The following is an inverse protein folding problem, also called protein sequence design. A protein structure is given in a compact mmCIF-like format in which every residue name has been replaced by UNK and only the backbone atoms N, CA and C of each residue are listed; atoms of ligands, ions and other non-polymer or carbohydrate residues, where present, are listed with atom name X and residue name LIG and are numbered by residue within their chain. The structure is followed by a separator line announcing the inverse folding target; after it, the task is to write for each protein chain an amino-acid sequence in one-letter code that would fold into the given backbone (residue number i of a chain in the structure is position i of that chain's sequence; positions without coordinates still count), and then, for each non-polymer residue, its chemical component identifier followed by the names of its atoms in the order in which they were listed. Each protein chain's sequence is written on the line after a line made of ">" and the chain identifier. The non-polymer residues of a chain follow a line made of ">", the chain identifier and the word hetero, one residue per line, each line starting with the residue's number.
data_IF_302729330876
#
_entry.id   IF_302729330876
#
_cell.length_a   1.000
_cell.length_b   1.000
_cell.length_c   1.000
_cell.angle_alpha   90.00
_cell.angle_beta   90.00
_cell.angle_gamma   90.00
#
_symmetry.space_group_name_H-M   'P 1'
#
loop_
_entity.id
_entity.type
_entity.pdbx_description
1 polymer ?
#
# COMPACT_ATOMS: atom_id res chain seq x y z
N UNK A 1 22.97 20.11 -48.52
CA UNK A 1 21.32 20.57 -48.09
C UNK A 1 20.67 19.85 -47.32
N UNK A 2 20.60 19.49 -46.12
CA UNK A 2 19.70 18.34 -45.57
C UNK A 2 18.76 18.57 -44.98
N UNK A 3 17.52 17.58 -45.65
CA UNK A 3 16.45 17.71 -45.54
C UNK A 3 15.89 17.57 -44.20
N UNK A 4 14.73 18.40 -43.94
CA UNK A 4 14.52 18.10 -42.39
C UNK A 4 13.31 17.35 -42.10
N UNK A 5 13.12 16.33 -41.09
CA UNK A 5 12.21 15.35 -40.12
C UNK A 5 10.86 15.89 -40.73
N UNK A 6 10.18 14.86 -41.12
CA UNK A 6 8.69 14.85 -41.10
C UNK A 6 8.67 15.40 -39.58
N UNK A 7 7.24 16.72 -39.39
CA UNK A 7 6.84 17.12 -38.28
C UNK A 7 6.20 15.21 -37.33
N UNK A 8 6.42 15.18 -36.46
CA UNK A 8 5.59 14.30 -35.98
C UNK A 8 3.93 14.33 -35.74
N UNK A 9 3.21 13.16 -36.09
CA UNK A 9 1.70 13.47 -36.24
C UNK A 9 0.86 13.57 -35.06
N UNK A 10 -0.40 14.03 -34.66
CA UNK A 10 -0.75 14.80 -33.63
C UNK A 10 -1.65 13.12 -33.15
N UNK A 11 -0.62 13.49 -31.57
CA UNK A 11 -1.68 12.02 -31.10
C UNK A 11 -2.86 12.77 -30.25
N UNK A 12 -3.48 11.90 -30.48
CA UNK A 12 -5.36 12.14 -30.39
C UNK A 12 -5.39 12.37 -28.90
N UNK A 13 -5.15 13.34 -28.23
CA UNK A 13 -5.40 12.75 -26.96
C UNK A 13 -6.99 13.11 -26.70
N UNK A 14 -7.86 12.40 -26.84
CA UNK A 14 -9.39 12.58 -26.27
C UNK A 14 -9.54 12.89 -25.07
N UNK A 15 -9.28 14.20 -24.42
CA UNK A 15 -9.96 14.64 -23.20
C UNK A 15 -11.72 13.81 -23.00
N UNK A 16 -11.64 12.94 -22.12
CA UNK A 16 -12.79 12.88 -21.42
C UNK A 16 -13.96 13.52 -20.66
N UNK A 17 -13.96 14.85 -20.78
CA UNK A 17 -14.98 15.71 -20.44
C UNK A 17 -16.85 14.73 -20.00
N UNK A 18 -16.97 13.83 -19.05
CA UNK A 18 -18.10 13.10 -18.78
C UNK A 18 -18.25 12.16 -18.20
N UNK A 19 -18.27 12.58 -16.56
CA UNK A 19 -19.16 12.16 -15.36
C UNK A 19 -18.85 12.01 -14.43
N UNK A 20 -19.46 13.35 -13.74
CA UNK A 20 -19.89 13.40 -12.38
C UNK A 20 -21.08 13.08 -12.01
N UNK A 21 -21.21 11.76 -11.58
CA UNK A 21 -22.71 11.74 -10.90
C UNK A 21 -22.87 10.64 -9.67
N UNK A 22 -22.84 10.78 -8.72
CA UNK A 22 -23.78 10.55 -7.49
C UNK A 22 -23.02 8.84 -7.35
N UNK A 23 -22.87 8.63 -6.37
CA UNK A 23 -23.93 8.20 -4.99
C UNK A 23 -23.06 7.66 -3.51
N UNK A 24 -22.83 8.69 -2.68
CA UNK A 24 -22.62 8.59 -1.19
C UNK A 24 -24.13 7.55 -0.95
N UNK A 25 -24.00 6.75 0.40
CA UNK A 25 -25.06 6.17 1.18
C UNK A 25 -24.08 5.09 1.96
N UNK A 26 -23.96 5.15 3.00
CA UNK A 26 -25.03 5.56 4.72
C UNK A 26 -24.48 3.83 5.37
N UNK A 27 -23.82 3.41 6.25
CA UNK A 27 -23.53 2.95 7.84
C UNK A 27 -24.73 2.03 7.80
N UNK A 28 -23.88 0.93 8.38
CA UNK A 28 -23.98 0.28 9.94
C UNK A 28 -25.58 -0.49 10.05
N UNK A 29 -24.74 -2.03 10.40
CA UNK A 29 -26.09 -3.24 11.01
C UNK A 29 -25.19 -4.03 11.84
N UNK A 30 -24.59 -3.53 13.16
CA UNK A 30 -25.22 -4.51 14.33
C UNK A 30 -25.12 -5.71 14.44
N UNK A 31 -24.31 -5.94 15.32
CA UNK A 31 -24.21 -6.59 16.96
C UNK A 31 -25.26 -8.56 17.02
N UNK A 32 -25.59 -9.31 16.84
CA UNK A 32 -26.15 -10.29 17.28
C UNK A 32 -25.68 -10.80 18.63
N UNK A 33 -26.60 -11.18 19.69
CA UNK A 33 -26.73 -11.10 21.12
C UNK A 33 -26.07 -12.72 21.15
N UNK A 34 -25.75 -12.60 22.09
CA UNK A 34 -25.57 -13.89 23.23
C UNK A 34 -26.71 -14.46 23.65
N UNK A 35 -26.61 -15.91 23.47
CA UNK A 35 -27.44 -16.79 24.37
C UNK A 35 -26.80 -17.59 25.35
N UNK A 36 -27.69 -16.87 26.48
CA UNK A 36 -27.08 -17.85 27.66
C UNK A 36 -27.83 -19.36 28.03
N UNK A 37 -27.18 -20.00 28.29
CA UNK A 37 -27.00 -21.59 28.81
C UNK A 37 -26.83 -21.70 30.19
N UNK A 38 -28.06 -22.03 31.00
CA UNK A 38 -28.27 -21.70 32.59
C UNK A 38 -27.64 -23.33 32.70
N UNK A 39 -26.73 -23.92 33.43
CA UNK A 39 -26.58 -25.07 33.71
C UNK A 39 -25.69 -25.12 35.31
N UNK A 40 -27.07 -25.46 36.43
CA UNK A 40 -26.68 -25.18 37.90
C UNK A 40 -25.56 -26.72 38.63
N UNK A 41 -24.83 -26.52 39.31
CA UNK A 41 -24.37 -28.00 39.81
C UNK A 41 -23.00 -27.89 40.53
N UNK A 42 -23.17 -27.16 41.95
CA UNK A 42 -22.04 -27.08 43.17
C UNK A 42 -22.50 -28.25 43.85
N UNK A 43 -21.23 -29.17 44.30
CA UNK A 43 -21.16 -29.82 45.58
C UNK A 43 -20.00 -29.29 45.99
N UNK A 44 -19.74 -28.74 46.95
CA UNK A 44 -18.47 -28.66 47.70
C UNK A 44 -18.09 -29.79 48.61
N UNK A 45 -17.21 -30.33 49.00
CA UNK A 45 -16.60 -30.92 49.90
C UNK A 45 -14.79 -30.19 50.33
N UNK A 46 -14.55 -30.02 50.85
CA UNK A 46 -13.35 -29.51 51.27
C UNK A 46 -12.85 -30.20 53.00
N UNK A 47 -11.64 -30.55 53.35
CA UNK A 47 -9.92 -30.55 52.82
C UNK A 47 -9.55 -31.56 53.48
N UNK A 48 -8.30 -32.27 53.53
CA UNK A 48 -7.61 -32.88 53.77
C UNK A 48 -5.77 -32.14 53.37
N UNK A 49 -5.29 -32.25 54.91
CA UNK A 49 -3.53 -31.48 54.47
C UNK A 49 -2.63 -31.95 55.10
N UNK A 50 -1.81 -32.34 54.23
CA UNK A 50 -0.20 -32.51 54.65
C UNK A 50 0.40 -33.97 55.90
N UNK A 51 1.18 -34.05 55.84
CA UNK A 51 2.53 -33.39 55.28
C UNK A 51 3.82 -34.25 54.55
N UNK A 52 5.03 -33.10 53.39
CA UNK A 52 5.92 -33.49 53.93
C UNK A 52 7.16 -34.48 53.23
N UNK A 53 8.02 -34.53 52.25
CA UNK A 53 9.61 -34.78 52.77
C UNK A 53 10.43 -34.00 51.54
N UNK A 54 11.32 -33.35 51.62
CA UNK A 54 12.05 -32.47 50.90
C UNK A 54 13.25 -33.61 50.27
N UNK A 55 13.71 -32.95 49.32
CA UNK A 55 14.92 -33.16 49.13
C UNK A 55 15.48 -32.56 47.85
N UNK A 56 16.86 -32.59 47.93
CA UNK A 56 17.85 -31.27 48.27
C UNK A 56 18.20 -30.65 46.43
N UNK A 57 18.40 -29.08 46.50
CA UNK A 57 18.74 -28.30 45.55
C UNK A 57 19.89 -29.01 44.69
N UNK A 58 19.41 -28.80 43.09
CA UNK A 58 20.48 -28.64 41.84
C UNK A 58 20.30 -26.87 41.41
N UNK A 59 21.38 -26.61 41.30
CA UNK A 59 21.03 -25.46 40.36
C UNK A 59 21.64 -25.59 38.93
N UNK A 60 21.57 -25.67 38.07
CA UNK A 60 22.05 -25.17 36.28
C UNK A 60 21.42 -24.15 36.02
N UNK A 61 23.22 -23.33 35.98
CA UNK A 61 23.44 -22.35 35.04
C UNK A 61 22.18 -21.01 34.33
N UNK A 62 22.52 -19.65 34.72
CA UNK A 62 22.35 -18.65 33.87
C UNK A 62 21.76 -19.51 32.29
N UNK A 63 20.93 -18.92 31.94
CA UNK A 63 20.78 -18.86 30.51
C UNK A 63 21.38 -18.00 30.00
N UNK A 64 22.36 -18.36 28.85
CA UNK A 64 22.97 -17.51 27.85
C UNK A 64 22.11 -16.80 27.44
N UNK A 65 22.25 -15.46 26.67
CA UNK A 65 21.53 -14.69 25.77
C UNK A 65 21.45 -15.64 24.73
N UNK A 66 20.04 -16.20 24.20
CA UNK A 66 19.97 -16.40 22.73
C UNK A 66 19.83 -14.78 22.23
N UNK A 67 21.40 -14.75 21.23
CA UNK A 67 21.15 -14.41 20.22
C UNK A 67 20.81 -14.72 19.39
N UNK A 68 19.03 -14.26 18.85
CA UNK A 68 18.55 -14.26 17.48
C UNK A 68 19.39 -13.95 16.85
N UNK A 69 19.39 -14.69 15.82
CA UNK A 69 19.83 -14.17 14.15
C UNK A 69 19.93 -13.22 13.90
N UNK A 70 20.49 -12.23 13.25
CA UNK A 70 20.27 -10.98 12.62
C UNK A 70 18.81 -11.05 11.97
N UNK A 71 17.67 -10.26 11.74
CA UNK A 71 16.45 -10.38 11.05
C UNK A 71 17.33 -10.56 9.36
N UNK A 72 16.80 -11.78 8.51
CA UNK A 72 16.75 -11.55 6.98
C UNK A 72 16.38 -10.36 6.72
N UNK A 73 16.92 -9.66 5.75
CA UNK A 73 16.71 -8.76 5.05
C UNK A 73 15.43 -8.47 4.35
N UNK A 74 14.33 -8.06 4.68
CA UNK A 74 13.14 -8.55 3.92
C UNK A 74 13.30 -7.31 2.72
N UNK A 75 13.10 -8.16 1.86
CA UNK A 75 12.82 -7.97 0.42
C UNK A 75 11.53 -7.68 0.07
N UNK A 76 11.01 -6.63 -0.09
CA UNK A 76 9.30 -6.22 -0.71
C UNK A 76 9.45 -6.90 -2.15
N UNK A 77 8.31 -7.13 -2.29
CA UNK A 77 7.89 -7.17 -3.80
C UNK A 77 7.65 -5.98 -4.35
N UNK A 78 7.93 -6.08 -5.53
CA UNK A 78 7.50 -4.80 -6.58
C UNK A 78 6.40 -5.04 -6.68
N UNK A 79 5.46 -4.08 -6.66
CA UNK A 79 3.64 -3.81 -6.52
C UNK A 79 3.40 -3.22 -8.67
N UNK A 80 3.57 -4.00 -9.42
CA UNK A 80 2.87 -3.57 -10.64
C UNK A 80 1.60 -3.03 -10.70
N UNK A 81 1.67 -1.51 -11.40
CA UNK A 81 0.78 -0.68 -10.93
C UNK A 81 -0.71 -1.68 -11.96
N UNK A 82 -0.14 -2.14 -12.84
CA UNK A 82 -1.61 -2.73 -13.73
C UNK A 82 -2.47 -3.99 -13.35
N UNK A 83 -1.48 -4.83 -11.83
CA UNK A 83 -2.26 -6.10 -11.17
C UNK A 83 -2.91 -5.30 -9.81
N UNK A 84 -2.94 -4.18 -9.68
CA UNK A 84 -4.17 -3.75 -8.20
C UNK A 84 -5.25 -4.40 -8.07
N UNK A 85 -5.55 -4.63 -6.63
CA UNK A 85 -6.65 -5.65 -6.73
C UNK A 85 -7.77 -4.30 -6.52
N UNK A 86 -7.79 -3.49 -6.93
CA UNK A 86 -9.10 -2.44 -7.08
C UNK A 86 -8.22 -1.11 -7.84
N UNK A 87 -9.09 -0.68 -8.26
CA UNK A 87 -8.68 1.02 -9.11
C UNK A 87 -10.10 1.34 -9.00
N UNK A 88 -10.00 2.84 -9.57
CA UNK A 88 -11.15 3.87 -9.90
C UNK A 88 -10.54 4.74 -10.64
N UNK A 89 -10.97 4.88 -12.08
CA UNK A 89 -11.06 5.94 -13.04
C UNK A 89 -9.75 5.89 -13.61
N UNK A 90 -8.79 4.58 -13.95
CA UNK A 90 -7.32 4.20 -14.34
C UNK A 90 -7.63 3.17 -15.23
N UNK A 91 -6.72 3.35 -16.14
CA UNK A 91 -6.70 2.70 -17.34
C UNK A 91 -5.37 1.70 -17.78
N UNK A 92 -5.28 0.58 -18.11
CA UNK A 92 -3.60 -0.13 -18.10
C UNK A 92 -3.29 0.37 -20.05
N UNK A 93 -2.09 0.48 -20.17
CA UNK A 93 -1.64 0.87 -21.27
C UNK A 93 -0.08 -0.18 -22.12
N UNK A 94 -0.09 -0.17 -22.93
CA UNK A 94 1.47 -0.81 -22.62
C UNK A 94 2.78 0.20 -22.37
N UNK A 95 3.29 -0.40 -22.22
CA UNK A 95 4.85 0.96 -21.64
C UNK A 95 5.89 0.96 -22.82
N UNK A 96 6.18 2.09 -22.64
CA UNK A 96 7.66 2.55 -23.12
C UNK A 96 9.36 2.09 -22.29
N UNK A 97 8.57 2.05 -21.18
CA UNK A 97 10.02 1.72 -19.97
C UNK A 97 11.01 0.80 -20.45
N UNK A 98 11.74 0.59 -19.87
CA UNK A 98 12.94 -0.63 -19.99
C UNK A 98 12.08 -1.79 -18.97
N UNK A 99 12.30 -2.51 -19.37
CA UNK A 99 11.28 -4.13 -19.45
C UNK A 99 9.98 -4.41 -19.81
N UNK A 100 9.63 -3.32 -20.55
CA UNK A 100 8.49 -3.50 -21.40
C UNK A 100 7.05 -4.51 -20.39
N UNK A 101 5.83 -4.59 -20.99
CA UNK A 101 4.84 -4.93 -20.11
C UNK A 101 3.78 -3.39 -20.53
N UNK A 102 3.56 -3.38 -19.26
CA UNK A 102 1.99 -2.51 -18.79
C UNK A 102 2.18 -1.70 -18.01
N UNK A 103 2.00 -0.17 -18.13
CA UNK A 103 1.20 0.80 -16.97
C UNK A 103 0.22 0.72 -17.14
N UNK A 104 -0.09 1.74 -16.13
CA UNK A 104 -1.80 2.31 -16.14
C UNK A 104 -1.31 3.78 -16.38
N UNK A 105 -2.35 4.32 -16.96
CA UNK A 105 -2.42 5.76 -17.08
C UNK A 105 -3.93 6.53 -17.11
N UNK A 106 -4.32 7.34 -17.67
CA UNK A 106 -5.23 8.12 -17.48
C UNK A 106 -5.41 8.83 -15.70
N UNK A 107 -5.15 8.96 -14.82
CA UNK A 107 -4.72 9.19 -13.37
C UNK A 107 -4.88 10.40 -13.38
N UNK A 108 -6.33 11.18 -13.04
CA UNK A 108 -7.22 11.65 -12.77
C UNK A 108 -7.23 12.13 -11.09
N UNK A 109 -7.31 13.45 -11.16
CA UNK A 109 -8.07 13.87 -9.49
C UNK A 109 -9.58 13.02 -8.81
N UNK A 110 -8.98 12.23 -7.68
CA UNK A 110 -10.02 11.42 -6.92
C UNK A 110 -9.97 9.91 -7.79
N UNK A 111 -8.80 9.60 -8.85
CA UNK A 111 -8.61 7.96 -9.09
C UNK A 111 -7.82 7.81 -7.76
N UNK A 112 -7.57 6.53 -7.70
CA UNK A 112 -7.29 5.31 -6.84
C UNK A 112 -6.68 3.90 -7.38
N UNK A 113 -5.79 3.47 -7.11
CA UNK A 113 -5.31 1.71 -6.77
C UNK A 113 -5.20 1.54 -5.47
N UNK A 114 -5.11 0.10 -5.30
CA UNK A 114 -5.74 -0.31 -4.21
C UNK A 114 -4.83 -1.90 -4.07
N UNK A 115 -4.06 -2.21 -3.05
CA UNK A 115 -3.44 -3.51 -2.82
C UNK A 115 -3.36 -3.93 -1.72
N UNK A 116 -4.06 -5.52 -1.67
CA UNK A 116 -4.69 -5.91 -0.35
C UNK A 116 -3.74 -6.78 0.33
N UNK A 117 -3.57 -7.13 1.73
CA UNK A 117 -2.60 -7.80 2.12
C UNK A 117 -1.59 -7.71 1.76
N UNK A 118 -0.75 -6.68 2.41
CA UNK A 118 0.38 -6.40 1.48
C UNK A 118 1.35 -6.63 3.21
N UNK A 119 2.61 -7.86 2.93
CA UNK A 119 3.03 -7.97 4.37
C UNK A 119 4.58 -7.04 4.36
N UNK A 120 4.75 -6.08 5.15
CA UNK A 120 5.33 -5.74 5.69
C UNK A 120 6.79 -6.33 7.19
N UNK A 121 5.96 -7.23 7.70
CA UNK A 121 6.80 -7.90 8.48
C UNK A 121 6.80 -7.24 9.55
N UNK A 122 8.13 -7.75 10.13
CA UNK A 122 8.52 -6.74 11.75
C UNK A 122 9.44 -5.48 11.09
N UNK A 123 10.38 -5.86 9.98
CA UNK A 123 11.55 -4.69 9.86
C UNK A 123 10.41 -3.32 9.12
N UNK A 124 10.19 -2.39 9.27
CA UNK A 124 9.48 -1.36 8.82
C UNK A 124 9.87 -1.01 7.54
N UNK A 125 9.44 -1.13 6.67
CA UNK A 125 9.38 0.31 5.25
C UNK A 125 9.47 1.60 5.65
N UNK A 126 10.29 2.39 5.65
CA UNK A 126 10.61 3.50 5.47
C UNK A 126 10.75 4.15 4.05
N UNK A 127 10.49 3.83 2.94
CA UNK A 127 10.55 4.33 1.51
C UNK A 127 9.71 3.61 1.00
N UNK A 128 9.32 4.61 -0.22
CA UNK A 128 8.62 3.68 -1.21
C UNK A 128 9.12 4.61 -2.73
N UNK A 129 9.81 3.38 -3.51
CA UNK A 129 10.16 3.59 -5.16
C UNK A 129 9.39 3.72 -6.13
N UNK A 130 8.76 4.44 -6.73
CA UNK A 130 7.39 4.87 -7.49
C UNK A 130 7.74 5.08 -9.20
N UNK A 131 7.95 4.47 -10.13
CA UNK A 131 8.38 4.39 -11.19
C UNK A 131 7.03 5.30 -12.26
N UNK A 132 7.17 6.65 -12.30
CA UNK A 132 6.78 7.46 -12.86
C UNK A 132 6.99 8.00 -14.41
N UNK A 133 5.86 8.78 -14.96
CA UNK A 133 6.42 9.49 -16.35
C UNK A 133 5.13 10.01 -16.56
N UNK A 134 5.55 11.50 -17.06
CA UNK A 134 3.84 12.55 -16.84
C UNK A 134 4.86 13.51 -17.72
N UNK A 135 3.55 14.21 -18.62
CA UNK A 135 4.07 15.87 -19.19
C UNK A 135 3.44 17.06 -18.03
N UNK A 136 2.94 16.73 -16.92
CA UNK A 136 2.13 17.41 -16.20
C UNK A 136 3.24 18.01 -15.10
N UNK A 137 3.00 19.41 -14.54
CA UNK A 137 3.52 19.83 -13.17
C UNK A 137 3.15 20.42 -12.42
N UNK A 138 2.07 19.04 -12.12
CA UNK A 138 1.03 19.51 -11.10
C UNK A 138 0.71 18.28 -10.39
N UNK A 139 0.23 18.28 -9.08
CA UNK A 139 -0.56 16.67 -8.67
C UNK A 139 -0.17 16.36 -7.42
N UNK A 140 -0.47 15.08 -7.28
CA UNK A 140 0.43 14.56 -5.94
C UNK A 140 -0.44 13.10 -6.00
N UNK A 141 0.44 11.92 -5.69
CA UNK A 141 -0.23 10.85 -5.22
C UNK A 141 0.39 10.58 -3.58
N UNK A 142 -0.79 10.08 -2.74
CA UNK A 142 -0.77 10.07 -1.42
C UNK A 142 -0.75 8.21 -1.02
N UNK A 143 0.18 8.10 -0.41
CA UNK A 143 -0.14 6.64 0.28
C UNK A 143 -0.34 6.35 1.36
N UNK A 144 -1.50 5.82 1.42
CA UNK A 144 -2.83 5.36 2.46
C UNK A 144 -3.00 3.97 2.73
N UNK A 145 -3.31 3.88 4.00
CA UNK A 145 -3.11 2.52 4.82
C UNK A 145 -4.72 2.13 5.35
N UNK A 146 -5.37 0.90 5.27
CA UNK A 146 -6.15 0.14 5.12
C UNK A 146 -7.69 0.94 4.74
N UNK A 147 -7.39 2.48 4.44
CA UNK A 147 -8.67 3.18 3.94
C UNK A 147 -8.11 4.35 3.30
N UNK A 148 -8.76 4.51 1.91
CA UNK A 148 -8.44 5.55 0.59
C UNK A 148 -8.43 7.07 1.62
N UNK A 149 -9.34 7.35 2.43
CA UNK A 149 -9.99 8.30 2.99
C UNK A 149 -8.43 8.54 4.59
N UNK A 150 -8.19 7.43 4.77
CA UNK A 150 -6.83 7.61 6.32
C UNK A 150 -6.01 8.38 5.89
N UNK A 151 -5.56 8.88 6.98
CA UNK A 151 -4.62 10.29 6.62
C UNK A 151 -3.06 9.90 5.63
N UNK A 152 -2.17 10.31 5.16
CA UNK A 152 -1.36 9.69 4.23
C UNK A 152 -0.23 9.47 5.34
N UNK A 153 1.04 8.41 4.80
CA UNK A 153 1.71 7.93 5.61
C UNK A 153 2.75 8.54 4.75
N UNK A 154 2.45 8.98 3.26
CA UNK A 154 3.88 9.25 2.16
C UNK A 154 2.93 10.19 0.92
N UNK A 155 4.03 10.89 0.67
CA UNK A 155 3.49 11.81 -0.42
C UNK A 155 4.17 12.02 -2.06
N UNK A 156 4.28 11.41 -2.53
CA UNK A 156 4.67 12.14 -3.92
C UNK A 156 4.23 13.13 -4.77
N UNK A 157 5.00 14.41 -4.60
CA UNK A 157 4.92 15.48 -5.46
C UNK A 157 4.97 15.33 -6.90
N UNK A 158 4.07 15.46 -7.84
CA UNK A 158 4.35 14.85 -9.69
C UNK A 158 4.96 16.38 -9.95
N UNK A 159 6.32 15.54 -10.50
CA UNK A 159 7.21 16.73 -11.39
C UNK A 159 7.24 16.24 -12.96
N UNK A 160 7.01 17.05 -13.45
CA UNK A 160 7.28 16.70 -14.96
C UNK A 160 8.68 15.68 -15.26
N UNK A 161 8.32 14.63 -16.15
CA UNK A 161 9.40 13.74 -16.57
C UNK A 161 9.92 14.21 -17.87
N UNK A 162 8.82 15.12 -18.50
CA UNK A 162 9.27 15.71 -20.06
C UNK A 162 8.38 14.37 -20.58
N UNK A 163 7.79 13.81 -20.75
CA UNK A 163 6.80 12.81 -21.99
C UNK A 163 5.74 11.78 -21.04
N UNK A 164 4.80 11.73 -21.36
CA UNK A 164 4.21 10.53 -20.66
C UNK A 164 4.66 8.97 -20.84
N UNK A 165 5.66 8.87 -21.35
CA UNK A 165 6.75 7.60 -21.55
C UNK A 165 7.98 7.66 -21.44
N UNK A 166 8.19 8.97 -21.20
CA UNK A 166 9.61 9.36 -20.10
C UNK A 166 9.58 9.37 -18.94
N UNK A 167 10.04 7.84 -18.68
CA UNK A 167 10.45 7.11 -17.36
C UNK A 167 11.25 7.95 -16.16
N UNK A 168 10.92 8.11 -15.20
CA UNK A 168 11.80 8.31 -13.69
C UNK A 168 11.14 7.68 -12.42
N UNK A 169 12.47 6.77 -11.96
CA UNK A 169 11.79 6.72 -10.41
C UNK A 169 12.03 8.00 -9.56
N UNK A 170 11.14 7.72 -8.59
CA UNK A 170 11.17 9.07 -7.51
C UNK A 170 10.48 8.15 -5.97
N UNK A 171 11.64 8.63 -5.28
CA UNK A 171 11.66 8.48 -4.01
C UNK A 171 10.31 8.83 -3.04
N UNK A 172 9.65 8.30 -2.54
CA UNK A 172 8.58 8.75 -1.34
C UNK A 172 9.00 8.35 -0.27
N UNK A 173 9.52 9.65 0.65
CA UNK A 173 9.88 9.08 2.18
C UNK A 173 8.86 8.64 2.92
N UNK A 174 8.41 7.82 3.93
CA UNK A 174 7.22 7.56 4.72
C UNK A 174 7.42 8.39 6.07
N UNK A 175 6.20 9.10 6.14
CA UNK A 175 6.30 9.51 7.32
C UNK A 175 6.30 8.97 9.21
N UNK A 176 5.75 7.90 8.73
CA UNK A 176 5.61 6.88 9.35
C UNK A 176 5.66 5.37 9.28
N UNK A 177 6.97 4.51 10.11
CA UNK A 177 7.75 3.03 9.59
C UNK A 177 6.45 2.32 9.19
N UNK A 178 6.43 1.43 8.66
CA UNK A 178 4.74 0.74 8.40
C UNK A 178 5.50 -1.03 8.16
N UNK A 179 4.39 -1.54 9.55
CA UNK A 179 5.09 -2.52 9.76
C UNK A 179 3.29 -3.71 9.79
N UNK A 180 3.66 -5.03 9.68
CA UNK A 180 2.55 -6.22 10.08
C UNK A 180 2.14 -6.18 8.41
N UNK A 181 0.69 -6.25 8.11
CA UNK A 181 0.11 -6.33 7.06
C UNK A 181 -1.12 -5.35 7.12
N UNK A 182 -1.22 -4.70 5.47
CA UNK A 182 -1.70 -3.53 5.71
C UNK A 182 -2.80 -3.92 3.93
N UNK A 183 -3.83 -3.16 3.52
CA UNK A 183 -3.85 -2.78 2.87
C UNK A 183 -3.61 -1.50 2.18
N UNK A 184 -3.30 -1.11 1.14
CA UNK A 184 -2.36 0.04 0.73
C UNK A 184 -3.20 0.40 -0.26
N UNK A 185 -3.35 1.86 -0.58
CA UNK A 185 -3.96 3.34 -1.10
C UNK A 185 -3.22 3.91 -1.69
N UNK A 186 -3.15 4.00 -2.79
CA UNK A 186 -2.41 5.06 -3.92
C UNK A 186 -3.53 6.09 -4.73
N UNK A 187 -4.07 7.05 -3.55
CA UNK A 187 -4.89 8.30 -4.13
C UNK A 187 -4.38 9.31 -5.18
N UNK A 188 -4.87 9.44 -5.59
CA UNK A 188 -4.56 10.49 -7.20
C UNK A 188 -5.19 11.94 -6.84
N UNK A 189 -4.51 13.17 -6.19
CA UNK A 189 -5.51 14.11 -6.18
C UNK A 189 -4.19 15.78 -6.98
N UNK A 190 -5.06 16.93 -7.75
CA UNK A 190 -4.96 17.48 -8.60
C UNK A 190 -5.58 18.75 -8.25
N UNK A 191 -5.06 20.01 -8.58
CA UNK A 191 -6.48 21.48 -8.51
C UNK A 191 -7.28 21.05 -9.61
N UNK A 192 -6.97 20.48 -10.95
CA UNK A 192 -7.98 20.67 -11.79
C UNK A 192 -8.36 18.99 -12.10
N UNK A 193 -8.84 18.89 -13.11
CA UNK A 193 -9.85 17.25 -13.60
C UNK A 193 -8.58 17.11 -14.53
N UNK A 194 -7.27 17.42 -14.58
CA UNK A 194 -6.53 17.00 -16.16
C UNK A 194 -5.88 15.65 -15.31
N UNK A 195 -5.81 14.68 -16.25
CA UNK A 195 -4.85 13.50 -16.24
C UNK A 195 -3.79 14.14 -16.19
N UNK A 196 -2.54 13.02 -15.42
CA UNK A 196 -1.41 13.97 -14.73
C UNK A 196 -0.18 12.68 -14.43
N UNK A 197 -0.60 11.62 -14.67
CA UNK A 197 0.60 10.67 -14.43
C UNK A 197 0.22 9.65 -15.23
N UNK A 198 1.41 9.00 -15.19
CA UNK A 198 1.14 7.57 -15.80
C UNK A 198 2.26 6.81 -14.48
N UNK A 199 2.18 5.35 -14.31
CA UNK A 199 2.76 4.84 -13.33
C UNK A 199 2.71 3.56 -13.57
N UNK A 200 3.93 2.83 -13.51
CA UNK A 200 4.30 1.45 -13.88
C UNK A 200 4.33 0.60 -12.61
N UNK A 201 5.40 0.79 -11.88
CA UNK A 201 5.61 -0.09 -10.57
C UNK A 201 5.35 0.76 -8.96
N UNK A 202 5.55 0.17 -7.90
CA UNK A 202 5.71 0.59 -6.85
C UNK A 202 6.96 -0.52 -6.14
N UNK A 203 7.82 0.24 -5.33
CA UNK A 203 8.63 -0.75 -4.32
C UNK A 203 9.00 -0.33 -3.14
N UNK A 204 8.11 -1.18 -1.83
CA UNK A 204 8.62 -0.45 -0.67
C UNK A 204 9.83 -0.94 -0.33
N UNK A 205 10.63 -0.40 0.73
CA UNK A 205 12.12 0.03 0.65
C UNK A 205 11.93 0.10 2.70
N UNK A 206 13.39 -0.15 2.86
CA UNK A 206 13.81 -0.31 4.54
C UNK A 206 14.63 1.70 4.54
#
# INVERSE_FOLDING_TARGET
>A
MVAAPPPAAPSVYRTRAYRTRQRALIALGAVGLVGLGYGIGRWQDTPSASPAVAAPVAKPASAAPTTSAPPTPTVYQTLQAEAANGNQGIQPQDTEDQGGGQNVGWIAAGDYLRFDNIEFGEVPATKLDVRVATDADSGRMDVRLDSPTGDPVGTLRVTRTGGWQNWRTDEVTLTTPITGVHTVFFTFDREDDGEFLNLNWLLFQH
#
